data_IF_844515732563
#
_entry.id   IF_844515732563
#
_cell.length_a   1.000
_cell.length_b   1.000
_cell.length_c   1.000
_cell.angle_alpha   90.00
_cell.angle_beta   90.00
_cell.angle_gamma   90.00
#
_symmetry.space_group_name_H-M   'P 1'
#
loop_
_entity.id
_entity.type
_entity.pdbx_description
1 polymer ?
#
# COMPACT_ATOMS: atom_id res chain seq x y z
N UNK A 1 3.63 -16.33 -3.46
CA UNK A 1 3.10 -14.74 -3.36
C UNK A 1 4.59 -14.39 -3.98
N UNK A 2 5.52 -14.42 -3.65
CA UNK A 2 6.73 -14.47 -4.02
C UNK A 2 7.28 -14.80 -5.40
N UNK A 3 7.20 -16.77 -5.55
CA UNK A 3 7.24 -16.56 -6.80
C UNK A 3 6.47 -16.10 -7.68
N UNK A 4 5.25 -15.87 -7.59
CA UNK A 4 4.72 -15.19 -8.76
C UNK A 4 5.40 -13.83 -9.22
N UNK A 5 5.07 -13.13 -8.05
CA UNK A 5 6.24 -11.71 -8.60
C UNK A 5 7.46 -12.22 -9.13
N UNK A 6 8.42 -13.08 -8.54
CA UNK A 6 9.71 -13.51 -9.12
C UNK A 6 9.55 -13.48 -10.98
N UNK A 7 8.27 -14.68 -11.27
CA UNK A 7 7.90 -14.67 -12.31
C UNK A 7 7.39 -13.81 -13.20
N UNK A 8 7.02 -12.82 -12.56
CA UNK A 8 6.04 -11.80 -13.35
C UNK A 8 7.41 -10.47 -13.46
N UNK A 9 8.27 -10.08 -12.85
CA UNK A 9 9.78 -9.69 -12.88
C UNK A 9 10.26 -9.97 -14.49
N UNK A 10 10.48 -11.66 -14.21
CA UNK A 10 11.30 -12.44 -15.49
C UNK A 10 10.99 -12.10 -16.42
N UNK A 11 9.10 -11.34 -16.84
CA UNK A 11 8.79 -10.98 -18.56
C UNK A 11 9.22 -9.94 -18.25
N UNK A 12 9.17 -8.84 -17.41
CA UNK A 12 9.20 -7.43 -17.25
C UNK A 12 10.50 -6.86 -16.31
N UNK A 13 11.34 -7.32 -17.13
CA UNK A 13 12.87 -6.89 -16.08
C UNK A 13 12.69 -5.13 -16.61
N UNK A 14 13.75 -4.32 -15.46
CA UNK A 14 13.96 -3.39 -14.92
C UNK A 14 15.23 -2.84 -15.54
N UNK A 15 15.40 -1.70 -16.95
CA UNK A 15 15.68 -1.42 -17.68
C UNK A 15 16.31 -0.22 -17.23
N UNK A 16 17.57 0.22 -17.32
CA UNK A 16 17.97 1.47 -17.44
C UNK A 16 17.48 2.71 -16.31
N UNK A 17 16.66 3.78 -17.41
CA UNK A 17 15.91 4.49 -16.49
C UNK A 17 14.09 3.90 -16.26
N UNK A 18 13.92 2.93 -16.17
CA UNK A 18 12.54 2.40 -15.86
C UNK A 18 11.87 1.62 -14.91
N UNK A 19 11.67 1.98 -14.11
CA UNK A 19 11.30 1.68 -13.05
C UNK A 19 9.67 0.58 -13.33
N UNK A 20 9.56 -0.90 -12.98
CA UNK A 20 8.48 -1.70 -13.10
C UNK A 20 7.98 -2.28 -12.15
N UNK A 21 6.67 -1.40 -11.83
CA UNK A 21 6.03 -2.47 -10.62
C UNK A 21 4.60 -3.79 -10.66
N UNK A 22 5.21 -4.26 -10.44
CA UNK A 22 3.90 -5.09 -10.53
C UNK A 22 2.56 -5.63 -9.76
N UNK A 23 1.51 -5.83 -9.93
CA UNK A 23 0.91 -5.68 -9.22
C UNK A 23 0.05 -7.15 -9.50
N UNK A 24 -0.23 -8.23 -8.78
CA UNK A 24 -0.63 -9.01 -8.42
C UNK A 24 -2.14 -8.99 -8.17
N UNK A 25 -3.69 -10.11 -8.56
CA UNK A 25 -4.36 -10.42 -8.52
C UNK A 25 -4.58 -11.72 -8.34
N UNK A 26 -4.11 -12.50 -7.13
CA UNK A 26 -4.00 -14.09 -7.26
C UNK A 26 -5.88 -14.24 -6.67
N UNK A 27 -6.07 -15.53 -7.04
CA UNK A 27 -7.50 -16.17 -7.05
C UNK A 27 -7.29 -16.25 -5.54
N UNK A 28 -8.57 -16.35 -4.58
CA UNK A 28 -8.74 -17.13 -3.20
C UNK A 28 -8.04 -15.52 -2.48
N UNK A 29 -7.79 -15.45 -1.08
CA UNK A 29 -7.80 -14.53 -0.17
C UNK A 29 -6.01 -15.14 0.43
N UNK A 30 -5.43 -14.11 1.32
CA UNK A 30 -4.96 -14.52 1.47
C UNK A 30 -4.32 -15.33 3.11
N UNK A 31 -3.78 -15.90 3.62
CA UNK A 31 -3.60 -16.74 4.76
C UNK A 31 -4.50 -16.31 5.88
N UNK A 32 -4.37 -14.91 6.44
CA UNK A 32 -5.53 -14.13 6.96
C UNK A 32 -6.13 -13.99 6.40
N UNK A 33 -7.30 -13.66 6.39
CA UNK A 33 -8.47 -13.69 5.14
C UNK A 33 -9.41 -12.13 5.36
N UNK A 34 -8.80 -11.71 6.49
CA UNK A 34 -8.99 -10.07 6.54
C UNK A 34 -8.00 -9.21 5.84
N UNK A 35 -6.75 -9.64 4.98
CA UNK A 35 -5.95 -8.81 4.36
C UNK A 35 -6.43 -8.61 3.11
N UNK A 36 -6.55 -7.74 2.79
CA UNK A 36 -7.19 -6.71 1.08
C UNK A 36 -6.22 -6.69 -0.01
N UNK A 37 -4.98 -6.01 0.56
CA UNK A 37 -3.86 -6.05 -0.24
C UNK A 37 -2.48 -6.39 0.61
N UNK A 38 -1.55 -6.24 -0.12
CA UNK A 38 0.15 -7.29 0.90
C UNK A 38 1.03 -6.31 -0.13
N UNK A 39 2.13 -5.32 -0.09
CA UNK A 39 3.41 -5.18 -0.43
C UNK A 39 4.14 -6.04 -0.08
N UNK A 40 4.53 -7.04 -1.10
CA UNK A 40 5.07 -8.77 -1.10
C UNK A 40 7.03 -8.54 -1.10
N UNK A 41 7.30 -7.08 -1.70
CA UNK A 41 8.55 -6.72 -1.75
C UNK A 41 8.46 -5.40 -2.54
N UNK A 42 9.90 -4.67 -2.66
CA UNK A 42 9.99 -3.59 -2.91
C UNK A 42 9.30 -2.63 -4.34
N UNK A 43 8.85 -4.07 -5.12
CA UNK A 43 8.43 -3.58 -6.33
C UNK A 43 7.06 -4.51 -6.69
N UNK A 44 6.61 -5.42 -5.81
CA UNK A 44 5.70 -6.30 -6.44
C UNK A 44 4.11 -5.89 -5.30
N UNK A 45 3.17 -5.53 -5.60
CA UNK A 45 2.13 -5.77 -4.39
C UNK A 45 1.04 -6.88 -5.29
N UNK A 46 -0.07 -7.09 -4.17
CA UNK A 46 -0.43 -8.04 -4.58
C UNK A 46 -2.01 -8.09 -4.02
N UNK A 47 -3.34 -7.86 -4.38
CA UNK A 47 -4.45 -7.39 -4.24
C UNK A 47 -5.39 -8.78 -4.35
N UNK A 48 -6.28 -8.96 -3.13
CA UNK A 48 -7.11 -10.11 -2.73
C UNK A 48 -8.37 -9.67 -3.24
N UNK A 49 -9.02 -9.60 -4.73
CA UNK A 49 -10.25 -9.52 -4.79
C UNK A 49 -11.19 -10.04 -3.95
N UNK A 50 -11.35 -11.46 -3.37
CA UNK A 50 -11.67 -12.37 -3.34
C UNK A 50 -12.37 -11.85 -1.83
N UNK A 51 -11.33 -11.64 -1.66
CA UNK A 51 -11.23 -10.90 0.52
C UNK A 51 -12.00 -9.63 0.26
N UNK A 52 -11.80 -8.46 -0.85
CA UNK A 52 -12.25 -6.86 -0.83
C UNK A 52 -13.99 -7.65 -1.41
N UNK A 53 -14.51 -8.69 -2.48
CA UNK A 53 -15.83 -8.74 -2.82
C UNK A 53 -16.43 -9.25 -1.66
N UNK A 54 -15.99 -10.07 -0.51
CA UNK A 54 -16.39 -10.32 0.72
C UNK A 54 -16.94 -9.30 1.56
N UNK A 55 -15.65 -8.11 1.84
CA UNK A 55 -15.96 -7.27 2.33
C UNK A 55 -17.50 -5.96 1.95
N UNK A 56 -16.79 -6.08 0.54
CA UNK A 56 -18.56 -5.39 -0.01
C UNK A 56 -19.80 -6.06 0.52
N UNK A 57 -19.84 -7.14 0.29
CA UNK A 57 -21.24 -8.08 0.71
C UNK A 57 -21.29 -7.84 1.82
N UNK A 58 -20.66 -7.67 3.10
CA UNK A 58 -20.63 -7.81 4.19
C UNK A 58 -21.49 -6.52 4.84
N UNK A 59 -20.60 -5.49 4.21
CA UNK A 59 -21.02 -3.79 4.19
C UNK A 59 -22.22 -3.20 3.76
N UNK A 60 -21.91 -3.53 2.36
CA UNK A 60 -22.51 -3.28 1.72
C UNK A 60 -22.26 -2.10 1.13
N UNK A 61 -20.93 -1.47 1.77
CA UNK A 61 -20.66 0.13 1.35
C UNK A 61 -19.27 0.23 2.21
N UNK A 62 -18.18 0.99 1.39
CA UNK A 62 -18.18 0.83 0.37
C UNK A 62 -18.09 0.00 -0.86
N UNK A 63 -18.46 0.17 -1.92
CA UNK A 63 -18.12 -0.44 -3.16
C UNK A 63 -16.92 -1.12 -3.10
N UNK A 64 -16.90 -2.50 -3.62
CA UNK A 64 -15.56 -3.49 -4.27
C UNK A 64 -14.71 -2.45 -4.94
N UNK A 65 -15.11 -1.69 -6.16
CA UNK A 65 -14.33 -0.61 -6.63
C UNK A 65 -13.25 0.46 -5.78
N UNK A 66 -14.05 1.00 -4.96
CA UNK A 66 -13.80 1.90 -3.79
C UNK A 66 -12.37 1.40 -3.24
N UNK A 67 -13.40 0.10 -2.60
CA UNK A 67 -12.34 -0.94 -1.64
C UNK A 67 -10.92 -0.77 -2.39
N UNK A 68 -11.05 -1.70 -3.44
CA UNK A 68 -9.64 -1.95 -4.49
C UNK A 68 -9.03 -0.78 -5.10
N UNK A 69 -9.25 0.46 -5.67
CA UNK A 69 -8.74 1.42 -5.38
C UNK A 69 -8.14 2.45 -3.90
N UNK A 70 -8.84 2.17 -3.01
CA UNK A 70 -7.79 2.63 -1.99
C UNK A 70 -6.55 1.61 -1.32
N UNK A 71 -7.09 0.47 -1.70
CA UNK A 71 -6.06 -0.52 -1.03
C UNK A 71 -4.76 -0.35 -2.19
N UNK A 72 -5.00 -0.63 -3.42
CA UNK A 72 -4.26 -0.15 -4.52
C UNK A 72 -3.27 0.65 -3.83
N UNK A 73 -3.19 1.87 -4.09
CA UNK A 73 -2.84 3.13 -3.47
C UNK A 73 -1.99 2.77 -2.31
N UNK A 74 -2.85 2.57 -1.30
CA UNK A 74 -2.19 2.26 -0.45
C UNK A 74 -1.06 1.09 -0.29
N UNK A 75 -1.01 0.10 -1.14
CA UNK A 75 -0.07 -0.51 -1.68
C UNK A 75 1.08 -0.12 -1.96
N UNK A 76 0.95 0.82 -2.73
CA UNK A 76 1.49 1.49 -3.72
C UNK A 76 2.69 2.57 -2.80
N UNK A 77 2.25 2.93 -1.70
CA UNK A 77 2.56 3.83 -0.71
C UNK A 77 3.49 2.85 -0.10
N UNK A 78 3.16 2.02 0.07
CA UNK A 78 4.38 0.93 0.71
C UNK A 78 5.43 0.42 -0.14
N UNK A 79 5.50 0.99 -1.33
CA UNK A 79 6.50 0.77 -2.52
C UNK A 79 7.00 1.60 -2.52
N UNK A 80 6.54 2.79 -2.67
CA UNK A 80 7.35 4.24 -2.19
C UNK A 80 8.08 4.88 -0.72
N UNK A 81 8.16 3.59 -0.08
CA UNK A 81 8.77 3.54 1.10
C UNK A 81 8.16 4.11 2.34
N UNK A 82 6.84 4.85 1.85
CA UNK A 82 6.15 5.75 3.25
C UNK A 82 5.51 5.21 4.42
N UNK A 83 5.69 6.29 5.26
CA UNK A 83 5.57 6.09 6.70
C UNK A 83 6.65 5.41 7.65
N UNK A 84 8.38 5.98 7.31
CA UNK A 84 9.32 5.72 8.11
C UNK A 84 9.39 4.15 7.50
N UNK A 85 9.27 3.39 6.57
CA UNK A 85 9.76 2.40 6.11
C UNK A 85 11.04 1.53 5.66
N UNK A 86 11.78 3.44 4.88
CA UNK A 86 12.97 3.22 4.06
C UNK A 86 13.79 4.98 4.85
N UNK A 87 12.66 5.56 5.75
CA UNK A 87 13.49 6.96 5.61
C UNK A 87 13.13 7.12 7.39
N UNK A 88 13.32 8.11 7.80
CA UNK A 88 13.04 8.86 9.40
C UNK A 88 12.49 10.56 8.83
N UNK A 89 11.34 10.24 8.63
CA UNK A 89 10.01 11.41 8.60
C UNK A 89 10.57 12.50 9.42
N UNK A 90 10.88 13.95 9.30
CA UNK A 90 10.93 14.87 9.88
C UNK A 90 9.57 15.09 10.90
N UNK A 91 8.29 14.30 10.49
CA UNK A 91 6.89 14.97 11.29
C UNK A 91 6.68 13.85 12.04
N UNK A 92 6.07 13.44 13.05
CA UNK A 92 5.77 12.49 13.77
C UNK A 92 4.39 11.90 13.37
N UNK A 93 3.94 11.19 12.62
CA UNK A 93 2.86 11.05 11.63
C UNK A 93 2.50 9.38 11.43
N UNK A 94 3.73 8.58 11.98
CA UNK A 94 3.03 7.27 12.01
C UNK A 94 2.33 6.62 13.34
N UNK A 95 2.04 5.59 12.85
CA UNK A 95 0.81 5.04 13.67
C UNK A 95 2.16 4.22 15.08
N UNK A 96 2.35 4.57 15.73
CA UNK A 96 3.28 3.71 16.91
C UNK A 96 2.49 2.33 17.24
N UNK A 97 1.38 1.59 17.20
CA UNK A 97 0.41 0.60 17.19
C UNK A 97 0.36 -0.25 16.00
N UNK A 98 0.69 0.05 15.00
CA UNK A 98 1.02 0.00 13.35
C UNK A 98 1.96 0.36 12.36
N UNK A 99 3.27 -0.21 12.56
CA UNK A 99 4.48 0.54 12.21
C UNK A 99 4.47 0.56 10.81
N UNK A 100 4.83 1.74 10.21
CA UNK A 100 4.78 1.61 8.39
C UNK A 100 3.30 2.06 7.85
N UNK A 101 2.34 2.85 8.71
CA UNK A 101 0.87 3.35 8.39
C UNK A 101 1.13 4.84 9.33
N UNK A 102 0.42 5.74 8.67
CA UNK A 102 -0.06 7.26 9.30
C UNK A 102 -1.01 6.77 10.41
N UNK A 103 -0.72 7.21 11.13
CA UNK A 103 -1.79 8.06 12.57
C UNK A 103 -3.38 8.73 11.96
N UNK A 104 -2.87 8.79 10.88
CA UNK A 104 -4.17 9.97 10.22
C UNK A 104 -5.26 9.34 9.26
N UNK A 105 -6.35 9.03 10.43
CA UNK A 105 -7.62 8.39 9.84
C UNK A 105 -7.69 8.72 7.84
N UNK A 106 -7.67 9.86 7.37
CA UNK A 106 -7.76 10.55 6.77
C UNK A 106 -6.50 10.17 5.57
N UNK A 107 -5.59 9.72 6.12
CA UNK A 107 -4.59 9.43 5.08
C UNK A 107 -4.71 7.86 3.97
N UNK A 108 -4.51 7.49 2.99
CA UNK A 108 -4.63 6.48 2.64
C UNK A 108 -3.78 5.78 3.25
N UNK A 109 -2.49 5.49 3.90
CA UNK A 109 -1.40 5.72 4.59
C UNK A 109 -2.25 4.60 5.87
N UNK A 110 -3.14 5.06 5.98
CA UNK A 110 -3.86 4.65 7.08
C UNK A 110 -4.37 2.62 7.31
N UNK A 111 -3.81 2.04 8.67
CA UNK A 111 -3.75 0.66 8.48
C UNK A 111 -4.85 0.15 8.00
N UNK A 112 -5.94 0.86 8.56
CA UNK A 112 -7.64 -0.22 8.29
C UNK A 112 -7.76 -0.36 6.57
N UNK A 113 -6.72 0.39 5.93
CA UNK A 113 -6.91 0.55 4.54
C UNK A 113 -6.64 -1.17 4.03
N UNK A 114 -5.56 -1.90 4.70
CA UNK A 114 -5.29 -2.74 3.95
C UNK A 114 -6.08 -4.22 4.81
N UNK A 115 -7.14 -3.79 5.24
CA UNK A 115 -7.78 -4.85 5.83
C UNK A 115 -9.08 -4.89 5.76
N UNK A 116 -10.15 -5.63 6.22
CA UNK A 116 -11.64 -5.73 6.32
C UNK A 116 -12.17 -4.88 7.01
N UNK A 117 -11.23 -4.40 8.37
CA UNK A 117 -11.60 -3.55 9.15
C UNK A 117 -11.60 -2.01 8.88
N UNK A 118 -11.63 -1.47 7.14
CA UNK A 118 -11.68 -1.10 6.52
C UNK A 118 -13.32 -0.34 6.58
N UNK A 119 -14.52 -1.33 6.76
CA UNK A 119 -15.50 -1.23 6.95
C UNK A 119 -16.16 -0.37 8.27
N UNK A 120 -15.25 -0.48 8.96
CA UNK A 120 -15.57 0.03 10.18
C UNK A 120 -15.16 1.65 10.77
N UNK A 121 -14.35 1.82 9.85
CA UNK A 121 -13.87 3.31 10.21
C UNK A 121 -14.48 4.67 8.75
N UNK A 122 -15.14 3.55 7.36
CA UNK A 122 -15.34 4.27 6.56
C UNK A 122 -16.86 4.24 6.45
N UNK A 123 -17.58 5.38 6.34
CA UNK A 123 -19.39 4.86 5.66
C UNK A 123 -19.16 4.56 4.37
N UNK A 124 -18.76 6.03 3.80
CA UNK A 124 -18.72 6.18 2.20
C UNK A 124 -17.55 6.48 0.94
N UNK A 125 -16.69 7.35 1.89
CA UNK A 125 -15.48 8.01 1.35
C UNK A 125 -14.23 7.08 2.62
N UNK A 126 -13.64 6.39 1.19
CA UNK A 126 -12.28 6.20 1.52
C UNK A 126 -11.35 7.05 1.21
N UNK A 127 -10.40 7.40 1.75
CA UNK A 127 -8.81 7.51 1.29
C UNK A 127 -8.56 7.30 0.48
N UNK A 128 -7.89 7.85 -0.96
CA UNK A 128 -7.86 7.17 -2.26
C UNK A 128 -6.47 8.23 -2.20
N UNK A 129 -5.91 9.06 -1.57
CA UNK A 129 -4.65 9.63 -2.19
C UNK A 129 -3.80 10.07 -0.68
N UNK A 130 -2.87 10.14 -0.95
CA UNK A 130 -2.15 10.46 0.11
C UNK A 130 -1.97 12.10 0.77
N UNK A 131 -2.19 11.81 2.36
CA UNK A 131 -2.42 13.37 2.73
C UNK A 131 -0.78 14.27 2.49
N UNK A 132 -0.95 15.12 3.71
CA UNK A 132 0.18 16.25 3.29
C UNK A 132 1.19 15.75 3.82
N UNK A 133 1.38 15.21 5.09
CA UNK A 133 2.52 14.52 5.38
C UNK A 133 3.29 13.11 4.48
N UNK A 134 2.87 12.49 4.29
CA UNK A 134 2.93 11.79 2.71
C UNK A 134 3.76 12.50 1.52
N UNK A 135 2.82 13.58 1.27
CA UNK A 135 2.99 14.15 0.47
C UNK A 135 4.89 14.74 0.28
N UNK A 136 4.97 15.88 1.40
CA UNK A 136 5.94 16.40 2.26
C UNK A 136 6.99 15.33 2.23
N UNK A 137 6.91 14.42 2.92
CA UNK A 137 7.90 12.96 2.91
C UNK A 137 8.03 13.06 1.66
N UNK A 138 7.39 12.62 0.60
CA UNK A 138 7.71 12.07 -0.90
C UNK A 138 8.41 13.34 -1.94
N UNK A 139 8.25 14.47 -1.70
CA UNK A 139 9.06 15.53 -2.09
C UNK A 139 10.42 15.57 -1.31
N UNK A 140 10.39 15.31 0.15
CA UNK A 140 12.09 15.33 0.79
C UNK A 140 13.41 14.49 0.05
N UNK A 141 12.34 13.36 -0.30
CA UNK A 141 12.68 12.06 -0.28
C UNK A 141 13.27 12.17 -1.90
N UNK A 142 12.52 12.81 -2.44
CA UNK A 142 12.92 13.25 -3.90
C UNK A 142 14.08 14.43 -4.48
N UNK A 143 13.91 15.59 -3.35
CA UNK A 143 14.89 16.66 -3.25
C UNK A 143 15.91 16.13 -2.78
N UNK A 144 16.19 15.13 -1.56
CA UNK A 144 17.16 14.62 -1.17
C UNK A 144 17.24 15.07 -0.06
N UNK A 145 16.29 15.92 0.57
CA UNK A 145 16.62 16.60 2.16
C UNK A 145 15.85 15.63 3.16
N UNK A 146 15.32 14.40 2.96
CA UNK A 146 15.00 13.67 3.64
C UNK A 146 15.78 12.56 3.18
N UNK A 147 17.28 11.78 3.95
CA UNK A 147 18.16 10.87 3.45
C UNK A 147 17.03 9.16 3.97
N UNK A 148 16.78 8.78 2.40
CA UNK A 148 16.66 7.55 2.10
C UNK A 148 17.85 6.24 2.74
N UNK A 149 16.88 5.47 3.57
CA UNK A 149 17.77 4.56 4.58
C UNK A 149 18.37 3.18 3.94
N UNK A 150 17.88 3.07 3.23
CA UNK A 150 17.33 1.68 2.07
C UNK A 150 17.33 2.24 1.09
N UNK A 151 17.85 1.05 -0.18
CA UNK A 151 16.86 1.13 -1.41
C UNK A 151 15.67 0.62 -1.51
N UNK A 152 14.75 1.86 -1.66
CA UNK A 152 13.58 1.66 -2.42
C UNK A 152 13.04 0.47 -3.61
N UNK A 153 14.31 0.54 -4.12
CA UNK A 153 14.40 -0.22 -5.43
C UNK A 153 15.72 -1.19 -5.71
N UNK A 154 15.43 -2.57 -5.30
CA UNK A 154 16.63 -3.40 -5.36
C UNK A 154 16.42 -4.34 -6.70
N UNK A 155 16.70 -3.98 -8.27
CA UNK A 155 16.02 -4.82 -8.93
C UNK A 155 16.81 -6.31 -9.27
#
# INVERSE_FOLDING_TARGET
MRELGDEAKSTSPQSGSTLTWQVLFPAGTYDDSSVLGVAVDASTVAIFKDSIDEAENIFRRPSAEKIENSVLVHEVGHLLGLVNTVYTSPVDHEDSSHPGHSNNEDSVMYWAIESTSIANFFDNELPTEFDNDDLNDLAGLADGSIPCTDQLWRP
#
